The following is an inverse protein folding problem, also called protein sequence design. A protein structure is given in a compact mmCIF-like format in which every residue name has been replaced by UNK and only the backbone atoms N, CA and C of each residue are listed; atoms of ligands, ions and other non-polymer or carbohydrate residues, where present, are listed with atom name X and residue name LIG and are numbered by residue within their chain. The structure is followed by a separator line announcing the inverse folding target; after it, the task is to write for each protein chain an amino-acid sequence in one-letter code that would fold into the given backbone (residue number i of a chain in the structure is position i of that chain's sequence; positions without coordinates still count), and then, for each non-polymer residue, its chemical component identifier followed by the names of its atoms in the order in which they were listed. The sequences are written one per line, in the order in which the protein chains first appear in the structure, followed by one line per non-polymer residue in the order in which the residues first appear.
data_IF_700856232255
#
_entry.id   IF_700856232255
#
_cell.length_a   1.000
_cell.length_b   1.000
_cell.length_c   1.000
_cell.angle_alpha   90.00
_cell.angle_beta   90.00
_cell.angle_gamma   90.00
#
_symmetry.space_group_name_H-M   'P 1'
#
loop_
_entity.id
_entity.type
_entity.pdbx_description
1 polymer ?
#
# COMPACT_ATOMS: atom_id res chain seq x y z
N UNK A 1 4.83 25.49 -31.70
CA UNK A 1 5.00 25.14 -30.48
C UNK A 1 3.69 24.01 -30.36
N UNK A 2 2.73 23.81 -31.03
CA UNK A 2 1.65 22.53 -30.66
C UNK A 2 2.28 20.90 -30.92
N UNK A 3 2.95 21.21 -31.70
CA UNK A 3 3.83 19.57 -32.35
C UNK A 3 5.27 18.95 -30.95
N UNK A 4 5.42 19.84 -30.31
CA UNK A 4 7.07 19.74 -29.48
C UNK A 4 5.82 19.22 -28.04
N UNK A 5 5.08 20.22 -27.57
CA UNK A 5 4.29 20.55 -26.41
C UNK A 5 3.22 19.03 -26.70
N UNK A 6 3.18 18.55 -27.43
CA UNK A 6 2.13 17.11 -27.98
C UNK A 6 3.29 15.96 -27.72
N UNK A 7 4.18 16.20 -28.03
CA UNK A 7 4.98 14.74 -27.55
C UNK A 7 6.00 15.32 -26.57
N UNK A 8 6.19 16.01 -25.96
CA UNK A 8 6.44 16.36 -24.81
C UNK A 8 5.10 15.91 -23.57
N UNK A 9 3.98 15.87 -23.66
CA UNK A 9 3.02 15.62 -23.02
C UNK A 9 2.93 13.83 -23.14
N UNK A 10 3.18 13.60 -24.31
CA UNK A 10 2.77 11.59 -24.52
C UNK A 10 4.21 11.51 -23.32
N UNK A 11 5.38 11.86 -23.71
CA UNK A 11 6.67 11.76 -23.57
C UNK A 11 6.53 10.71 -21.90
N UNK A 12 5.81 12.84 -21.13
CA UNK A 12 5.90 12.23 -19.70
C UNK A 12 4.99 11.49 -19.25
N UNK A 13 3.51 11.38 -19.70
CA UNK A 13 2.69 10.45 -19.98
C UNK A 13 3.04 8.80 -20.04
N UNK A 14 4.11 8.62 -20.81
CA UNK A 14 4.53 7.55 -21.47
C UNK A 14 5.61 6.77 -20.09
N UNK A 15 6.09 7.79 -19.53
CA UNK A 15 7.12 7.25 -18.29
C UNK A 15 6.10 7.14 -17.45
N UNK A 16 5.07 8.16 -16.64
CA UNK A 16 4.34 7.91 -15.72
C UNK A 16 3.68 6.57 -15.94
N UNK A 17 3.58 6.36 -17.10
CA UNK A 17 2.37 4.77 -17.12
C UNK A 17 3.56 3.77 -16.94
N UNK A 18 4.93 3.69 -17.54
CA UNK A 18 5.97 2.96 -17.39
C UNK A 18 6.33 2.77 -16.04
N UNK A 19 6.62 3.71 -15.21
CA UNK A 19 6.68 3.68 -13.82
C UNK A 19 5.61 3.19 -13.03
N UNK A 20 4.55 3.41 -13.21
CA UNK A 20 3.09 2.63 -12.69
C UNK A 20 3.13 1.09 -13.36
N UNK A 21 3.73 0.27 -14.30
CA UNK A 21 3.50 -0.99 -14.98
C UNK A 21 5.09 -1.37 -14.11
N UNK A 22 6.22 -1.36 -13.96
CA UNK A 22 7.18 -1.40 -13.13
C UNK A 22 6.69 -1.52 -11.81
N UNK A 23 5.62 -0.69 -10.94
CA UNK A 23 5.33 -1.22 -9.84
C UNK A 23 4.24 -2.49 -9.52
N UNK A 24 3.57 -2.30 -10.65
CA UNK A 24 2.35 -3.36 -10.70
C UNK A 24 3.31 -4.48 -10.76
N UNK A 25 4.42 -4.82 -11.92
CA UNK A 25 4.40 -6.15 -11.93
C UNK A 25 5.59 -6.68 -10.71
N UNK A 26 6.04 -5.46 -9.60
CA UNK A 26 6.67 -5.95 -8.51
C UNK A 26 5.53 -6.07 -7.07
N UNK A 27 4.13 -5.56 -7.38
CA UNK A 27 3.15 -5.74 -6.45
C UNK A 27 2.73 -7.93 -6.86
N UNK A 28 2.85 -7.64 -8.30
CA UNK A 28 2.14 -9.05 -8.88
C UNK A 28 3.46 -10.50 -8.33
N UNK A 29 4.39 -10.29 -8.54
CA UNK A 29 5.57 -10.76 -8.39
C UNK A 29 5.17 -11.52 -6.96
N UNK A 30 5.35 -10.30 -5.65
CA UNK A 30 4.85 -10.34 -4.11
C UNK A 30 3.95 -11.71 -4.36
N UNK A 31 2.51 -10.74 -4.60
CA UNK A 31 1.93 -12.01 -4.51
C UNK A 31 1.48 -13.17 -5.06
N UNK A 32 2.29 -13.62 -5.99
CA UNK A 32 2.68 -14.74 -6.83
C UNK A 32 3.05 -15.26 -6.14
N UNK A 33 4.52 -14.68 -5.07
CA UNK A 33 5.17 -15.84 -4.49
C UNK A 33 4.52 -16.11 -2.85
N UNK A 34 3.53 -15.24 -2.12
CA UNK A 34 2.90 -15.08 -0.85
C UNK A 34 1.88 -15.98 -1.26
N UNK A 35 0.97 -16.44 -2.64
CA UNK A 35 -0.04 -17.38 -3.35
C UNK A 35 0.96 -18.74 -2.65
N UNK A 36 1.68 -19.27 -2.64
CA UNK A 36 2.56 -20.21 -2.46
C UNK A 36 1.64 -20.73 -0.76
N UNK A 37 1.32 -20.04 0.38
CA UNK A 37 1.13 -19.47 0.95
C UNK A 37 0.18 -19.34 1.63
N UNK A 38 -1.22 -19.33 1.04
CA UNK A 38 -2.46 -19.07 0.84
C UNK A 38 -2.77 -18.00 1.11
N UNK A 39 -2.07 -16.50 0.46
CA UNK A 39 -2.24 -15.45 1.16
C UNK A 39 -2.73 -15.04 -0.27
N UNK A 40 -4.22 -13.86 0.00
CA UNK A 40 -4.64 -13.28 -1.20
C UNK A 40 -4.59 -11.70 -0.80
N UNK A 41 -4.41 -11.03 -2.21
CA UNK A 41 -4.46 -9.61 -2.34
C UNK A 41 -5.60 -9.31 -2.04
N UNK A 42 -5.67 -8.05 -0.91
CA UNK A 42 -6.82 -7.17 -0.77
C UNK A 42 -6.52 -6.19 -1.07
N UNK A 43 -7.70 -5.69 -2.25
CA UNK A 43 -7.50 -4.48 -2.87
C UNK A 43 -8.60 -3.31 -2.64
N UNK A 44 -7.86 -2.10 -2.10
CA UNK A 44 -8.51 -1.13 -1.37
C UNK A 44 -10.41 -1.17 -2.19
N UNK A 45 -11.41 -0.57 -1.30
CA UNK A 45 -12.56 -0.41 -1.65
C UNK A 45 -12.78 1.04 -1.90
N UNK A 46 -12.30 1.47 -3.78
CA UNK A 46 -12.29 2.49 -4.40
C UNK A 46 -11.17 3.64 -4.34
N UNK A 47 -10.90 3.70 -5.59
CA UNK A 47 -9.89 5.47 -5.75
C UNK A 47 -10.53 5.40 -6.96
N UNK A 48 -11.52 6.48 -7.08
CA UNK A 48 -11.70 7.39 -8.02
C UNK A 48 -11.24 9.06 -7.33
N UNK A 49 -10.46 9.90 -8.50
CA UNK A 49 -10.23 11.31 -8.03
C UNK A 49 -11.47 11.62 -8.48
N UNK A 50 -11.98 11.94 -7.15
CA UNK A 50 -13.39 12.70 -7.25
C UNK A 50 -13.00 13.87 -6.17
N UNK A 51 -12.87 15.15 -6.72
CA UNK A 51 -12.55 16.19 -5.94
C UNK A 51 -13.85 16.80 -5.82
N UNK A 52 -14.20 16.81 -4.07
CA UNK A 52 -15.84 16.83 -3.85
C UNK A 52 -16.10 18.24 -3.77
N UNK A 53 -14.79 18.87 -4.08
CA UNK A 53 -15.08 21.16 -3.95
C UNK A 53 -13.99 21.28 -4.52
N UNK A 54 -14.15 22.22 -5.35
CA UNK A 54 -13.24 22.87 -6.06
C UNK A 54 -11.63 23.86 -5.39
N UNK A 55 -11.96 23.68 -4.06
CA UNK A 55 -10.92 23.76 -3.43
C UNK A 55 -9.47 22.68 -3.84
N UNK A 56 -10.10 21.38 -4.05
CA UNK A 56 -9.25 20.25 -4.52
C UNK A 56 -8.29 20.78 -5.84
N UNK A 57 -9.10 21.55 -7.00
CA UNK A 57 -8.35 22.32 -8.12
C UNK A 57 -7.44 22.94 -7.67
N UNK A 58 -7.39 23.93 -6.60
CA UNK A 58 -6.24 24.99 -6.44
C UNK A 58 -5.21 24.39 -6.72
N UNK A 59 -4.12 25.45 -7.07
CA UNK A 59 -2.90 25.04 -8.15
C UNK A 59 -1.66 24.56 -6.88
N UNK A 60 -1.87 25.31 -5.58
CA UNK A 60 -1.29 24.62 -4.55
C UNK A 60 -1.51 22.57 -4.48
N UNK A 61 -2.60 22.31 -4.47
CA UNK A 61 -2.94 21.03 -4.67
C UNK A 61 -2.73 20.03 -5.77
N UNK A 62 -2.20 20.74 -6.69
CA UNK A 62 -1.63 20.32 -7.97
C UNK A 62 -0.66 18.86 -7.27
N UNK A 63 0.61 18.79 -6.84
CA UNK A 63 1.10 18.08 -6.70
C UNK A 63 0.64 17.12 -5.77
N UNK A 64 -0.54 16.74 -5.33
CA UNK A 64 -1.18 15.89 -4.72
C UNK A 64 -1.77 15.14 -5.81
N UNK A 65 -2.33 15.35 -6.96
CA UNK A 65 -3.42 14.96 -7.76
C UNK A 65 -2.34 13.31 -8.60
N UNK A 66 -1.50 13.47 -8.48
CA UNK A 66 -0.48 12.38 -8.74
C UNK A 66 -0.03 10.91 -7.47
N UNK A 67 -0.60 10.22 -7.65
CA UNK A 67 -0.28 8.91 -6.54
C UNK A 67 1.18 9.09 -6.37
N UNK A 68 1.34 9.12 -5.31
CA UNK A 68 3.11 8.61 -5.42
C UNK A 68 3.18 7.78 -4.30
N UNK A 69 2.45 6.88 -3.94
CA UNK A 69 2.53 5.74 -3.04
C UNK A 69 1.42 4.65 -3.28
N UNK A 70 1.72 3.51 -2.74
CA UNK A 70 1.27 2.52 -3.62
C UNK A 70 0.70 1.40 -2.09
N UNK A 71 0.27 1.31 -1.78
CA UNK A 71 -0.52 0.14 -0.63
C UNK A 71 -1.15 -0.89 -1.00
N UNK A 72 -0.55 -2.11 -0.92
CA UNK A 72 -1.48 -3.33 -1.13
C UNK A 72 -1.68 -4.37 0.36
N UNK A 73 -3.17 -4.86 0.79
CA UNK A 73 -2.59 -5.66 1.52
C UNK A 73 -2.59 -7.29 1.71
N UNK A 74 -1.98 -8.03 2.45
CA UNK A 74 -2.28 -9.68 1.64
C UNK A 74 -2.99 -10.33 3.49
N UNK A 75 -3.68 -11.15 3.21
CA UNK A 75 -4.62 -11.76 4.36
C UNK A 75 -4.30 -13.05 3.86
N UNK A 76 -4.23 -14.13 4.65
CA UNK A 76 -4.69 -15.56 4.60
C UNK A 76 -6.44 -15.46 4.18
N UNK A 77 -5.99 -16.77 3.13
CA UNK A 77 -7.39 -16.74 2.17
C UNK A 77 -8.63 -17.11 3.18
N UNK A 78 -8.98 -17.76 4.21
CA UNK A 78 -9.75 -18.22 4.82
C UNK A 78 -10.24 -16.90 5.79
N UNK A 79 -9.59 -15.92 5.51
CA UNK A 79 -10.05 -15.04 6.79
C UNK A 79 -10.61 -13.74 5.31
N UNK A 80 -10.21 -14.17 4.03
CA UNK A 80 -10.75 -12.95 3.21
C UNK A 80 -11.37 -13.36 2.18
N UNK A 81 -12.72 -14.15 2.63
CA UNK A 81 -13.88 -14.70 1.47
C UNK A 81 -14.23 -14.10 0.55
N UNK A 82 -13.72 -14.47 -0.38
CA UNK A 82 -14.86 -13.51 -1.77
C UNK A 82 -16.41 -14.09 -2.02
N UNK A 83 -16.86 -12.76 -2.25
CA UNK A 83 -18.41 -13.24 -1.80
C UNK A 83 -18.75 -11.39 -3.41
N UNK A 84 -19.22 -12.28 -4.30
CA UNK A 84 -19.68 -11.80 -5.52
C UNK A 84 -18.59 -11.43 -6.23
N UNK A 85 -17.44 -11.51 -5.80
CA UNK A 85 -16.95 -11.12 -6.87
C UNK A 85 -16.12 -9.86 -6.08
N UNK A 86 -16.44 -9.89 -4.70
CA UNK A 86 -15.43 -8.77 -3.78
C UNK A 86 -14.82 -9.74 -3.21
N UNK A 87 -13.17 -9.50 -2.59
CA UNK A 87 -12.80 -10.10 -1.11
C UNK A 87 -13.71 -9.21 -0.10
N UNK A 88 -13.58 -9.85 0.88
CA UNK A 88 -14.26 -9.64 2.24
C UNK A 88 -13.19 -9.72 3.12
N UNK A 89 -12.34 -8.70 3.71
CA UNK A 89 -11.87 -8.88 4.93
C UNK A 89 -12.23 -8.37 6.34
N UNK A 90 -12.71 -9.61 6.78
CA UNK A 90 -13.14 -9.15 8.11
C UNK A 90 -12.71 -8.65 9.16
N UNK A 91 -12.53 -7.61 9.63
CA UNK A 91 -12.08 -7.06 11.05
C UNK A 91 -12.49 -7.86 12.17
N UNK A 92 -11.74 -8.46 12.91
CA UNK A 92 -12.09 -9.50 14.18
C UNK A 92 -11.05 -9.70 14.84
N UNK A 93 -10.76 -9.89 16.60
CA UNK A 93 -9.66 -9.96 16.92
C UNK A 93 -8.46 -11.11 16.11
N UNK A 94 -8.74 -12.12 15.71
CA UNK A 94 -7.83 -12.67 15.03
C UNK A 94 -6.86 -12.41 14.25
N UNK A 95 -7.37 -11.11 12.90
CA UNK A 95 -7.35 -10.79 12.03
C UNK A 95 -5.91 -10.01 11.95
N UNK A 96 -4.90 -10.68 11.11
CA UNK A 96 -3.24 -10.45 10.58
C UNK A 96 -3.46 -9.79 9.58
N UNK A 97 -2.54 -9.13 8.92
CA UNK A 97 -2.52 -8.62 7.77
C UNK A 97 -1.30 -8.52 6.91
N UNK A 98 -0.51 -8.74 6.35
CA UNK A 98 1.01 -8.07 5.57
C UNK A 98 0.17 -7.03 4.67
N UNK A 99 1.11 -5.76 4.90
CA UNK A 99 0.86 -4.78 4.03
C UNK A 99 2.34 -4.29 4.05
N UNK A 100 2.02 -3.71 2.52
CA UNK A 100 3.04 -3.00 1.64
C UNK A 100 2.71 -2.72 0.58
N UNK A 101 4.03 -1.43 1.69
CA UNK A 101 3.72 0.15 1.00
C UNK A 101 4.88 0.73 0.31
N UNK A 102 4.81 1.29 -0.99
CA UNK A 102 5.89 1.99 -1.88
C UNK A 102 5.79 3.29 -1.74
N UNK A 103 6.91 3.91 -1.65
CA UNK A 103 6.68 5.33 -1.70
C UNK A 103 7.88 5.82 -2.58
N UNK A 104 7.02 6.22 -3.73
CA UNK A 104 8.05 7.01 -4.95
C UNK A 104 8.48 7.99 -4.59
N UNK A 105 7.89 9.07 -4.15
CA UNK A 105 8.49 10.66 -4.38
C UNK A 105 7.78 10.92 -3.01
N UNK A 106 8.37 11.77 -2.47
CA UNK A 106 7.55 13.25 -1.05
C UNK A 106 8.96 13.88 -1.08
N UNK A 107 8.50 15.22 -0.92
CA UNK A 107 9.03 16.03 -0.57
C UNK A 107 10.68 15.85 0.57
N UNK A 108 10.20 14.59 1.59
CA UNK A 108 11.11 14.35 2.48
C UNK A 108 11.92 12.87 2.20
N UNK A 109 11.15 12.40 1.19
CA UNK A 109 12.25 11.03 0.79
C UNK A 109 12.80 11.53 0.12
N UNK A 110 14.23 10.82 0.58
CA UNK A 110 15.59 10.91 -0.61
C UNK A 110 15.62 9.74 -1.78
N UNK A 111 15.18 9.05 -1.41
CA UNK A 111 15.29 7.50 -2.44
C UNK A 111 13.60 7.15 -1.74
N UNK A 112 13.50 6.36 -3.38
CA UNK A 112 12.54 5.46 -2.94
C UNK A 112 11.94 4.44 -2.37
N UNK A 113 11.21 3.91 -1.29
CA UNK A 113 11.59 2.96 -0.71
C UNK A 113 10.13 2.05 -0.77
N UNK A 114 10.42 0.89 -0.92
CA UNK A 114 9.72 -0.47 -0.34
C UNK A 114 9.37 -0.62 1.35
N UNK A 115 8.33 -0.64 1.92
CA UNK A 115 8.10 -0.68 3.27
C UNK A 115 7.08 -2.04 3.55
N UNK A 116 7.30 -3.12 4.26
CA UNK A 116 6.67 -4.29 4.58
C UNK A 116 5.66 -4.23 6.13
N UNK A 117 4.91 -4.55 6.34
CA UNK A 117 4.00 -4.15 7.68
C UNK A 117 3.50 -5.79 7.96
N UNK A 118 3.48 -5.75 9.06
CA UNK A 118 2.67 -6.87 10.05
C UNK A 118 1.56 -5.68 10.81
N UNK A 119 0.49 -6.24 10.38
CA UNK A 119 -0.53 -5.24 11.24
C UNK A 119 -2.09 -6.79 11.87
N UNK A 120 -1.70 -6.27 13.29
CA UNK A 120 -2.60 -6.80 14.61
C UNK A 120 -3.19 -6.36 15.15
N UNK A 121 -4.16 -6.56 15.93
CA UNK A 121 -4.88 -5.76 16.97
C UNK A 121 -5.81 -4.65 16.45
N UNK A 122 -6.43 -4.88 15.39
CA UNK A 122 -6.82 -3.79 14.31
C UNK A 122 -8.44 -3.82 14.98
N UNK A 123 -8.34 -2.58 15.32
CA UNK A 123 -10.33 -2.08 15.57
C UNK A 123 -10.44 -1.29 15.60
N UNK A 124 -12.05 -1.16 14.64
CA UNK A 124 -12.18 -0.09 13.99
C UNK A 124 -13.14 0.95 15.09
N UNK A 125 -12.59 2.26 15.13
CA UNK A 125 -13.48 3.20 15.72
C UNK A 125 -14.59 3.29 14.94
N UNK A 126 -15.75 2.58 13.85
CA UNK A 126 -16.75 3.14 13.10
C UNK A 126 -17.55 2.07 12.95
N UNK A 127 -18.64 2.00 13.87
CA UNK A 127 -19.13 0.63 13.40
C UNK A 127 -19.99 -0.12 12.03
N UNK A 128 -19.40 1.16 10.82
CA UNK A 128 -19.95 1.06 9.40
C UNK A 128 -18.66 0.26 9.10
N UNK A 129 -17.66 -0.19 9.49
CA UNK A 129 -16.77 0.16 8.55
C UNK A 129 -15.78 -1.13 9.60
N UNK A 130 -16.29 -2.41 9.07
CA UNK A 130 -16.54 -3.51 9.61
C UNK A 130 -15.31 -4.79 8.10
N UNK A 131 -14.62 -3.82 7.37
CA UNK A 131 -13.85 -4.67 6.05
C UNK A 131 -12.20 -3.45 6.21
N UNK A 132 -11.47 -4.84 5.94
CA UNK A 132 -9.92 -4.16 6.32
C UNK A 132 -9.58 -3.50 5.27
N UNK A 133 -10.45 -3.66 4.22
CA UNK A 133 -10.26 -2.64 2.61
C UNK A 133 -10.64 -1.50 2.97
N UNK A 134 -11.11 -0.92 4.00
CA UNK A 134 -11.70 0.38 3.77
C UNK A 134 -10.77 0.96 4.83
N UNK A 135 -9.64 0.56 5.23
CA UNK A 135 -8.24 1.24 6.12
C UNK A 135 -7.45 1.45 5.43
N UNK A 136 -7.18 0.94 4.34
CA UNK A 136 -6.32 0.45 3.28
C UNK A 136 -5.89 1.94 2.62
N UNK A 137 -6.85 2.84 2.26
CA UNK A 137 -6.80 4.13 1.94
C UNK A 137 -6.17 5.28 2.88
N UNK A 138 -6.84 5.01 4.12
CA UNK A 138 -6.49 6.04 5.31
C UNK A 138 -4.94 5.51 5.34
N UNK A 139 -4.53 4.61 5.95
CA UNK A 139 -3.35 3.49 5.95
C UNK A 139 -2.24 4.74 5.01
N UNK A 140 -2.24 4.19 3.33
CA UNK A 140 -1.57 5.07 2.87
C UNK A 140 -1.38 6.21 2.99
N UNK A 141 -2.61 6.85 3.37
CA UNK A 141 -2.94 8.68 3.37
C UNK A 141 -1.85 8.51 4.59
N UNK A 142 -2.08 8.12 6.02
CA UNK A 142 -0.93 8.23 6.99
C UNK A 142 0.13 7.17 7.00
N UNK A 143 0.65 6.81 6.33
CA UNK A 143 1.99 6.33 5.53
C UNK A 143 3.51 6.79 6.48
N UNK A 144 3.04 7.88 6.62
CA UNK A 144 4.44 8.49 7.31
C UNK A 144 4.39 8.52 8.82
N UNK A 145 3.04 8.79 9.02
CA UNK A 145 2.68 8.60 10.60
C UNK A 145 2.94 7.62 11.35
N UNK A 146 2.20 6.77 10.47
CA UNK A 146 2.73 4.98 10.92
C UNK A 146 4.22 4.89 11.07
N UNK A 147 4.62 5.26 9.95
CA UNK A 147 6.28 4.63 10.00
C UNK A 147 7.22 5.76 10.31
N UNK A 148 7.11 6.44 11.52
CA UNK A 148 7.49 7.46 11.81
C UNK A 148 8.34 6.93 13.08
N UNK A 149 8.15 6.14 13.89
CA UNK A 149 8.13 5.53 14.91
C UNK A 149 8.90 4.05 15.35
N UNK A 150 10.11 3.92 15.06
CA UNK A 150 11.15 2.80 15.17
C UNK A 150 10.30 1.59 14.65
N UNK A 151 10.63 0.52 14.71
CA UNK A 151 10.42 -0.60 13.80
C UNK A 151 8.27 -0.95 14.72
N UNK A 152 8.18 -0.85 15.91
CA UNK A 152 7.18 -1.33 16.12
C UNK A 152 5.78 -0.20 15.79
N UNK A 153 4.59 -0.46 15.55
CA UNK A 153 3.51 0.18 15.01
C UNK A 153 2.72 0.21 15.96
N UNK A 154 2.22 1.34 17.02
CA UNK A 154 1.29 1.47 17.89
C UNK A 154 0.85 2.99 17.24
N UNK A 155 -0.31 2.73 16.35
CA UNK A 155 -1.23 3.71 16.13
C UNK A 155 -2.27 4.14 16.17
N UNK A 156 -3.26 4.67 16.56
CA UNK A 156 -4.32 5.53 16.87
C UNK A 156 -4.83 6.80 16.39
N UNK A 157 -6.40 6.40 15.74
CA UNK A 157 -6.34 8.04 15.18
C UNK A 157 -8.33 7.90 15.25
N UNK A 158 -8.80 8.31 15.01
CA UNK A 158 -10.47 8.82 14.68
C UNK A 158 -11.34 7.89 14.35
N UNK A 159 -11.02 6.59 13.13
CA UNK A 159 -11.30 5.58 12.99
C UNK A 159 -10.72 4.27 13.13
N UNK A 160 -9.57 4.01 13.59
CA UNK A 160 -8.95 2.57 14.14
C UNK A 160 -7.69 2.96 14.84
N UNK A 161 -7.56 1.65 15.50
CA UNK A 161 -6.52 1.66 16.14
C UNK A 161 -6.07 0.07 15.44
N UNK A 162 -4.73 0.17 15.61
CA UNK A 162 -3.89 -1.13 15.44
C UNK A 162 -2.31 -1.21 16.07
N UNK A 163 -1.79 -2.26 16.02
CA UNK A 163 -0.49 -2.49 16.49
C UNK A 163 0.28 -2.96 15.19
N UNK A 164 1.49 -3.02 15.37
CA UNK A 164 2.39 -3.96 14.50
C UNK A 164 3.88 -3.51 14.53
N UNK A 165 4.45 -3.92 13.28
CA UNK A 165 5.78 -4.51 12.90
C UNK A 165 6.14 -3.78 11.62
N UNK A 166 6.82 -2.66 11.18
CA UNK A 166 7.56 -2.83 9.79
C UNK A 166 9.29 -2.63 9.57
N UNK A 167 9.27 -3.13 8.61
CA UNK A 167 10.54 -2.97 7.95
C UNK A 167 10.78 -2.21 6.76
N UNK A 168 11.58 -1.23 6.29
CA UNK A 168 11.80 -0.26 5.52
C UNK A 168 13.08 -0.88 4.20
N UNK A 169 13.09 -1.35 3.15
CA UNK A 169 14.08 -1.21 2.54
C UNK A 169 14.18 -0.15 1.58
N UNK A 170 15.04 0.03 0.62
CA UNK A 170 15.42 0.95 -0.64
C UNK A 170 14.45 0.42 -1.67
N UNK A 171 13.76 0.78 -2.31
CA UNK A 171 12.95 0.10 -3.24
C UNK A 171 14.28 -0.25 -5.13
N UNK A 172 15.14 0.46 -4.99
CA UNK A 172 16.21 0.08 -6.12
C UNK A 172 17.26 -0.87 -5.50
N UNK A 173 16.89 -1.16 -4.13
CA UNK A 173 18.11 -2.12 -3.68
C UNK A 173 17.30 -3.71 -4.16
N UNK A 174 16.31 -3.59 -4.54
CA UNK A 174 16.13 -4.79 -5.41
C UNK A 174 16.13 -4.46 -6.52
N UNK A 175 16.83 -6.10 -7.62
CA UNK A 175 17.13 -6.49 -8.60
C UNK A 175 16.82 -7.51 -9.21
N UNK A 176 16.27 -8.28 -8.60
CA UNK A 176 15.92 -9.73 -8.79
C UNK A 176 14.90 -10.17 -7.80
N UNK A 177 14.02 -11.37 -8.01
CA UNK A 177 13.12 -12.13 -7.32
C UNK A 177 13.77 -12.82 -6.30
N UNK A 178 14.82 -13.12 -6.46
CA UNK A 178 15.76 -13.65 -5.53
C UNK A 178 15.96 -12.64 -4.38
N UNK A 179 16.41 -11.90 -5.04
CA UNK A 179 16.92 -10.28 -3.68
C UNK A 179 15.39 -9.75 -3.26
N UNK A 180 14.03 -9.91 -3.80
CA UNK A 180 12.68 -10.00 -3.55
C UNK A 180 12.45 -10.30 -2.44
N UNK A 181 12.75 -12.11 -2.52
CA UNK A 181 12.65 -13.02 -1.45
C UNK A 181 12.90 -12.91 -0.49
N UNK A 182 14.61 -12.89 -0.50
CA UNK A 182 15.48 -12.53 1.04
C UNK A 182 14.94 -11.68 1.07
N UNK A 183 14.96 -10.14 0.80
CA UNK A 183 14.89 -8.99 1.75
C UNK A 183 13.30 -8.34 1.80
N UNK A 184 12.23 -9.02 1.39
CA UNK A 184 10.87 -8.45 1.49
C UNK A 184 10.46 -9.83 2.02
N UNK A 185 10.09 -10.78 1.46
CA UNK A 185 9.03 -11.45 1.66
C UNK A 185 9.76 -12.96 2.58
N UNK A 186 10.38 -13.21 3.13
CA UNK A 186 10.73 -14.36 3.67
C UNK A 186 11.20 -13.34 5.32
N UNK A 187 11.71 -12.43 5.22
CA UNK A 187 11.33 -11.32 6.83
C UNK A 187 10.27 -11.51 7.13
N UNK A 188 9.35 -10.79 6.00
CA UNK A 188 7.83 -10.35 6.26
C UNK A 188 7.21 -12.01 6.77
N UNK A 189 7.26 -13.22 6.28
CA UNK A 189 6.46 -13.97 6.50
C UNK A 189 7.17 -14.42 8.23
N UNK A 190 8.56 -14.42 8.18
CA UNK A 190 9.11 -14.87 9.16
C UNK A 190 8.53 -14.02 10.39
N UNK A 191 7.98 -12.55 10.23
CA UNK A 191 7.28 -11.54 11.28
C UNK A 191 6.00 -12.40 11.41
N UNK A 192 5.68 -12.47 10.15
CA UNK A 192 4.07 -12.88 10.28
C UNK A 192 4.11 -13.78 11.11
N UNK A 193 4.64 -15.21 11.04
CA UNK A 193 4.74 -16.63 11.38
C UNK A 193 5.14 -16.07 13.57
N UNK A 194 5.87 -15.23 14.05
CA UNK A 194 6.15 -14.95 14.89
C UNK A 194 5.49 -14.12 16.13
N UNK A 195 4.82 -13.68 15.41
CA UNK A 195 3.51 -12.32 16.05
C UNK A 195 2.35 -12.91 16.36
#
# INVERSE_FOLDING_TARGET
MDKDLIEQTKTAFDFVQKMYFEISYLIKEIEAILQEEEFVIGRPSGYGVSTRTSTGLESLNVENWLPKSFSVFFSQKDLSPMDKGITITRINESLKVLVVHIELFDKEIKKPKITYAIITDIVSNKPKWEKFEYFLSRFSYNGKKIFSSGPNIDYEDTYFKFRGKFHTENLFSINSSEELKKKIIDPMLKLYRNT
#
